data_IF_261468143256
#
_entry.id   IF_261468143256
#
_cell.length_a   1.000
_cell.length_b   1.000
_cell.length_c   1.000
_cell.angle_alpha   90.00
_cell.angle_beta   90.00
_cell.angle_gamma   90.00
#
_symmetry.space_group_name_H-M   'P 1'
#
loop_
_entity.id
_entity.type
_entity.pdbx_description
1 polymer ?
#
# COMPACT_ATOMS: atom_id res chain seq x y z
N UNK A 1 7.07 2.13 31.27
CA UNK A 1 8.09 2.04 30.47
C UNK A 1 8.05 2.27 28.64
N UNK A 2 8.01 3.40 28.61
CA UNK A 2 7.59 3.59 27.21
C UNK A 2 9.38 3.99 25.87
N UNK A 3 9.36 3.56 25.54
CA UNK A 3 10.41 3.58 24.60
C UNK A 3 9.80 4.71 23.24
N UNK A 4 10.55 5.74 23.02
CA UNK A 4 10.41 6.49 21.67
C UNK A 4 11.65 5.91 21.22
N UNK A 5 10.80 5.62 19.28
CA UNK A 5 11.93 5.83 18.75
C UNK A 5 11.97 7.29 18.09
N UNK A 6 13.44 7.51 17.90
CA UNK A 6 14.12 8.97 17.34
C UNK A 6 13.48 9.74 16.51
N UNK A 7 12.48 10.84 16.49
CA UNK A 7 12.85 12.18 15.84
C UNK A 7 14.21 12.63 16.19
N UNK A 8 14.72 12.95 14.71
CA UNK A 8 15.60 14.06 14.50
C UNK A 8 15.47 15.56 14.92
N UNK A 9 15.96 16.19 16.18
CA UNK A 9 15.39 17.31 16.43
C UNK A 9 16.67 18.36 16.09
N UNK A 10 16.57 19.29 15.38
CA UNK A 10 17.42 20.21 15.00
C UNK A 10 16.87 21.59 15.87
N UNK A 11 17.78 22.09 16.83
CA UNK A 11 17.56 23.05 17.31
C UNK A 11 18.82 24.13 16.60
N UNK A 12 17.96 24.93 15.64
CA UNK A 12 18.66 26.13 15.59
C UNK A 12 18.54 27.55 16.38
N UNK A 13 19.39 27.81 16.82
CA UNK A 13 19.77 29.57 18.03
C UNK A 13 19.50 30.31 16.92
N UNK A 14 18.16 31.22 17.42
CA UNK A 14 18.32 32.64 16.54
C UNK A 14 17.64 33.34 17.89
N UNK A 15 18.52 34.81 17.96
CA UNK A 15 18.63 35.71 19.56
C UNK A 15 17.11 36.31 19.70
N UNK A 16 16.54 35.74 20.53
CA UNK A 16 15.25 36.26 21.13
C UNK A 16 14.30 36.27 20.91
N UNK A 17 13.66 35.78 20.53
CA UNK A 17 12.15 35.88 19.93
C UNK A 17 11.80 34.33 19.46
N UNK A 18 10.20 34.35 20.04
CA UNK A 18 9.11 33.06 19.58
C UNK A 18 9.72 31.68 19.41
N UNK A 19 9.64 30.50 19.95
CA UNK A 19 9.75 29.25 19.64
C UNK A 19 8.31 28.71 18.53
N UNK A 20 8.76 29.05 17.36
CA UNK A 20 8.53 27.97 16.27
C UNK A 20 8.38 26.35 16.40
N UNK A 21 7.48 25.82 16.99
CA UNK A 21 7.94 24.36 16.92
C UNK A 21 7.32 23.98 14.99
N UNK A 22 8.02 23.57 14.59
CA UNK A 22 7.55 23.26 13.31
C UNK A 22 7.71 21.87 13.68
N UNK A 23 6.92 21.10 14.29
CA UNK A 23 6.80 19.98 14.00
C UNK A 23 6.18 19.84 12.46
N UNK A 24 7.44 19.27 11.64
CA UNK A 24 6.90 18.22 10.56
C UNK A 24 6.13 17.09 10.73
N UNK A 25 4.80 16.97 11.03
CA UNK A 25 4.15 15.98 11.11
C UNK A 25 4.05 15.70 9.39
N UNK A 26 4.16 14.98 9.44
CA UNK A 26 4.00 13.91 8.00
C UNK A 26 2.64 13.98 8.09
N UNK A 27 1.70 14.86 7.17
CA UNK A 27 0.08 15.06 6.84
C UNK A 27 -0.35 13.58 6.79
N UNK A 28 0.27 12.93 6.11
CA UNK A 28 -0.30 11.22 6.48
C UNK A 28 0.17 10.05 7.79
N UNK A 29 0.26 11.25 8.96
CA UNK A 29 0.24 10.12 9.92
C UNK A 29 -0.79 9.73 10.75
N UNK A 30 -1.43 8.34 9.83
CA UNK A 30 -2.95 7.84 10.44
C UNK A 30 -2.62 7.47 11.63
N UNK A 31 -2.98 7.99 12.46
CA UNK A 31 -3.26 7.92 14.02
C UNK A 31 -4.14 6.69 13.90
N UNK A 32 -4.29 5.07 13.98
CA UNK A 32 -5.62 4.03 14.04
C UNK A 32 -5.31 2.82 13.07
N UNK A 33 -5.08 2.72 12.05
CA UNK A 33 -5.29 1.83 11.04
C UNK A 33 -4.38 1.00 11.42
N UNK A 34 -4.73 -0.50 11.62
CA UNK A 34 -4.57 -1.88 11.82
C UNK A 34 -4.47 -2.41 11.08
N UNK A 35 -3.72 -2.41 10.16
CA UNK A 35 -3.17 -3.19 8.43
C UNK A 35 -3.49 -4.82 9.37
N UNK A 36 -2.51 -4.83 9.72
CA UNK A 36 -3.04 -6.90 10.88
C UNK A 36 -4.84 -7.03 11.00
N UNK A 37 -5.33 -6.20 11.67
CA UNK A 37 -6.96 -6.68 11.77
C UNK A 37 -7.58 -6.28 10.44
N UNK A 38 -7.60 -5.46 9.71
CA UNK A 38 -7.82 -5.52 8.23
C UNK A 38 -7.85 -7.17 7.57
N UNK A 39 -6.39 -7.40 7.80
CA UNK A 39 -6.11 -8.65 6.96
C UNK A 39 -6.93 -9.63 7.67
N UNK A 40 -6.98 -9.76 8.92
CA UNK A 40 -7.84 -10.74 9.62
C UNK A 40 -9.17 -10.82 9.74
N UNK A 41 -9.50 -9.60 9.20
CA UNK A 41 -11.13 -9.21 9.09
C UNK A 41 -11.70 -9.98 7.36
N UNK A 42 -10.63 -9.66 6.55
CA UNK A 42 -10.81 -9.56 5.29
C UNK A 42 -10.60 -11.05 5.13
N UNK A 43 -9.94 -12.30 5.86
CA UNK A 43 -9.38 -13.46 5.70
C UNK A 43 -10.74 -14.63 6.61
N UNK A 44 -11.14 -14.03 7.55
CA UNK A 44 -12.71 -14.14 8.09
C UNK A 44 -13.85 -13.91 7.11
N UNK A 45 -13.81 -12.88 6.24
CA UNK A 45 -15.07 -12.70 5.68
C UNK A 45 -15.09 -13.41 3.97
N UNK A 46 -14.18 -13.55 3.43
CA UNK A 46 -13.11 -14.55 2.32
C UNK A 46 -12.65 -15.68 2.41
N UNK A 47 -13.45 -16.90 3.21
CA UNK A 47 -13.02 -18.16 3.80
C UNK A 47 -12.17 -19.08 2.63
N UNK A 48 -12.24 -18.46 1.08
CA UNK A 48 -11.61 -18.96 0.28
C UNK A 48 -10.25 -18.16 -0.37
N UNK A 49 -10.30 -17.32 0.48
CA UNK A 49 -8.59 -16.55 0.20
C UNK A 49 -7.53 -17.62 1.06
N UNK A 50 -7.07 -17.97 -0.04
CA UNK A 50 -5.70 -18.17 0.88
C UNK A 50 -4.56 -17.76 1.91
N UNK A 51 -4.14 -16.55 1.00
CA UNK A 51 -2.82 -15.37 1.57
C UNK A 51 -3.50 -14.31 1.31
N UNK A 52 -3.22 -13.05 2.06
CA UNK A 52 -3.20 -12.01 1.65
C UNK A 52 -2.11 -11.31 2.68
N UNK A 53 -1.05 -10.56 1.98
CA UNK A 53 0.10 -9.91 1.93
C UNK A 53 -0.28 -8.46 2.38
N UNK A 54 -0.31 -8.07 2.96
CA UNK A 54 -0.46 -6.56 3.02
C UNK A 54 0.29 -5.67 4.19
N UNK A 55 1.43 -4.84 3.65
CA UNK A 55 2.50 -4.50 4.68
C UNK A 55 2.65 -3.04 4.86
N UNK A 56 2.56 -2.09 6.00
CA UNK A 56 2.19 -1.16 6.21
C UNK A 56 3.89 -0.20 5.61
N UNK A 57 4.22 0.74 4.63
CA UNK A 57 6.00 1.23 4.00
C UNK A 57 5.80 2.29 5.35
N UNK A 58 4.97 3.32 5.13
CA UNK A 58 5.04 4.55 5.78
C UNK A 58 3.60 4.68 6.53
N UNK A 59 3.21 5.90 6.82
CA UNK A 59 2.17 6.10 7.94
C UNK A 59 1.14 6.20 7.04
N UNK A 60 1.23 6.69 5.70
CA UNK A 60 0.15 6.36 5.07
C UNK A 60 0.25 5.92 3.27
N UNK A 61 1.37 5.03 3.40
CA UNK A 61 1.58 3.59 2.15
C UNK A 61 1.36 2.18 2.40
N UNK A 62 0.77 1.41 1.95
CA UNK A 62 0.15 0.15 1.87
C UNK A 62 1.09 -0.46 0.82
N UNK A 63 1.36 -1.12 0.68
CA UNK A 63 2.27 -2.10 -0.17
C UNK A 63 1.47 -3.78 0.08
N UNK A 64 1.02 -4.10 -1.04
CA UNK A 64 0.17 -5.37 -1.32
C UNK A 64 1.53 -5.98 -2.14
N UNK A 65 1.63 -7.08 -1.55
CA UNK A 65 2.63 -8.13 -1.75
C UNK A 65 1.95 -9.18 -2.49
N UNK A 66 0.66 -10.06 -2.29
CA UNK A 66 0.13 -10.83 -2.81
C UNK A 66 -1.32 -11.34 -2.47
N UNK A 67 -1.98 -11.51 -3.63
CA UNK A 67 -3.84 -12.23 -3.13
C UNK A 67 -3.54 -13.67 -3.60
N UNK A 68 -3.88 -14.50 -2.57
CA UNK A 68 -3.64 -16.08 -2.98
C UNK A 68 -4.87 -16.48 -2.83
N UNK A 69 -5.36 -16.61 -3.96
CA UNK A 69 -6.99 -17.61 -3.64
C UNK A 69 -6.63 -19.58 -3.63
N UNK A 70 -7.31 -20.05 -3.10
CA UNK A 70 -7.03 -21.07 -3.23
C UNK A 70 -7.62 -22.23 -4.60
N UNK A 71 -6.62 -23.02 -5.09
CA UNK A 71 -6.90 -23.23 -6.34
C UNK A 71 -7.98 -24.04 -6.98
N UNK A 72 -9.07 -24.34 -6.14
CA UNK A 72 -10.52 -24.65 -6.62
C UNK A 72 -11.15 -23.54 -6.09
N UNK A 73 -11.05 -22.56 -5.79
CA UNK A 73 -11.66 -21.56 -6.05
C UNK A 73 -11.24 -19.91 -6.79
N UNK A 74 -10.36 -20.65 -7.77
CA UNK A 74 -9.36 -19.88 -8.79
C UNK A 74 -10.93 -19.44 -10.08
N UNK A 75 -11.26 -18.31 -10.42
CA UNK A 75 -12.27 -18.39 -11.52
C UNK A 75 -13.46 -17.22 -10.63
N UNK A 76 -13.60 -17.74 -9.53
CA UNK A 76 -14.65 -17.32 -9.10
C UNK A 76 -14.98 -15.65 -8.43
N UNK A 77 -14.03 -15.11 -9.18
CA UNK A 77 -13.94 -13.75 -8.66
C UNK A 77 -13.70 -12.99 -7.30
N UNK A 78 -12.89 -14.36 -6.42
CA UNK A 78 -12.57 -14.03 -5.31
C UNK A 78 -11.44 -12.99 -4.93
N UNK A 79 -10.25 -12.68 -5.73
CA UNK A 79 -9.63 -11.95 -5.80
C UNK A 79 -9.85 -10.73 -6.41
N UNK A 80 -10.94 -10.45 -7.21
CA UNK A 80 -11.42 -9.27 -7.51
C UNK A 80 -12.18 -8.83 -6.33
N UNK A 81 -13.42 -9.84 -5.60
CA UNK A 81 -13.60 -8.94 -4.66
C UNK A 81 -12.51 -8.25 -3.55
N UNK A 82 -11.88 -9.55 -3.05
CA UNK A 82 -10.79 -8.74 -1.68
C UNK A 82 -9.73 -7.83 -2.35
N UNK A 83 -9.25 -7.63 -3.37
CA UNK A 83 -8.87 -6.12 -3.86
C UNK A 83 -9.99 -5.33 -3.95
N UNK A 84 -11.20 -5.00 -4.06
CA UNK A 84 -11.91 -4.65 -3.88
C UNK A 84 -12.02 -4.02 -2.43
N UNK A 85 -12.43 -5.04 -1.55
CA UNK A 85 -12.53 -4.37 -0.04
C UNK A 85 -11.06 -3.84 0.58
N UNK A 86 -9.92 -4.40 -0.41
CA UNK A 86 -8.70 -3.16 0.00
C UNK A 86 -8.42 -1.50 -0.22
N UNK A 87 -9.06 -1.73 -1.77
CA UNK A 87 -9.40 -0.40 -1.87
C UNK A 87 -10.55 0.78 -1.81
N UNK A 88 -11.30 0.28 -1.00
CA UNK A 88 -12.20 0.78 -0.07
C UNK A 88 -11.94 1.03 1.25
N UNK A 89 -10.99 0.05 1.73
CA UNK A 89 -10.45 0.44 2.84
C UNK A 89 -9.57 1.39 3.06
N UNK A 90 -8.49 1.65 1.67
CA UNK A 90 -7.47 2.22 1.90
C UNK A 90 -8.09 3.39 1.12
N UNK A 91 -9.34 3.84 0.86
CA UNK A 91 -10.15 4.97 -0.06
C UNK A 91 -10.37 6.00 1.60
N UNK A 92 -11.00 4.80 2.61
CA UNK A 92 -11.85 5.13 3.57
C UNK A 92 -10.58 5.73 4.42
N UNK A 93 -9.57 5.42 4.52
CA UNK A 93 -8.35 5.98 5.40
C UNK A 93 -7.48 7.13 5.23
N UNK A 94 -7.66 7.22 3.46
CA UNK A 94 -6.89 8.58 2.93
C UNK A 94 -5.10 7.90 2.88
N UNK A 95 -5.71 6.43 2.24
CA UNK A 95 -4.09 5.44 2.07
C UNK A 95 -3.56 5.79 0.44
N UNK A 96 -2.51 5.59 0.28
CA UNK A 96 -1.59 5.17 -0.78
C UNK A 96 -1.58 3.68 -0.72
N UNK A 97 -2.03 3.16 -1.68
CA UNK A 97 -1.63 1.56 -2.36
C UNK A 97 -0.59 1.99 -3.49
N UNK A 98 0.27 0.65 -3.36
CA UNK A 98 1.27 0.31 -3.94
C UNK A 98 1.27 -1.42 -4.30
N UNK A 99 1.47 -1.83 -5.35
CA UNK A 99 1.66 -3.17 -5.85
C UNK A 99 2.88 -3.61 -6.81
N UNK A 100 3.62 -4.78 -6.69
CA UNK A 100 4.50 -4.92 -7.90
C UNK A 100 3.81 -5.99 -9.05
N UNK A 101 3.88 -5.94 -10.10
CA UNK A 101 4.22 -6.58 -10.80
C UNK A 101 4.63 -7.79 -11.36
N UNK A 102 5.33 -7.81 -10.67
CA UNK A 102 6.39 -9.22 -10.69
C UNK A 102 6.14 -9.83 -9.09
N UNK A 103 5.44 -10.81 -9.57
CA UNK A 103 5.73 -12.00 -8.23
C UNK A 103 7.20 -12.52 -8.07
N UNK A 104 7.60 -12.48 -6.91
CA UNK A 104 9.23 -12.78 -6.43
C UNK A 104 9.77 -14.20 -6.81
N UNK A 105 8.27 -15.17 -7.04
CA UNK A 105 8.33 -17.10 -7.24
C UNK A 105 8.01 -16.64 -8.60
N UNK A 106 7.48 -16.16 -9.72
CA UNK A 106 6.99 -16.36 -10.47
C UNK A 106 7.94 -16.66 -11.71
N UNK A 107 7.67 -17.52 -13.00
CA UNK A 107 8.75 -17.37 -13.93
C UNK A 107 8.27 -15.88 -15.04
N UNK A 108 9.50 -15.55 -15.46
CA UNK A 108 9.24 -14.36 -16.28
C UNK A 108 8.28 -13.69 -17.32
N UNK A 109 7.51 -15.05 -17.88
CA UNK A 109 6.81 -14.91 -18.68
C UNK A 109 5.12 -15.31 -18.03
N UNK A 110 4.98 -14.96 -16.71
CA UNK A 110 3.73 -14.11 -16.30
C UNK A 110 3.16 -13.30 -17.31
N UNK A 111 2.44 -12.79 -17.90
CA UNK A 111 2.08 -11.64 -19.03
C UNK A 111 1.56 -10.85 -18.67
N UNK A 112 2.53 -9.79 -18.13
CA UNK A 112 2.76 -8.65 -17.26
C UNK A 112 1.38 -7.85 -17.29
N UNK A 113 1.12 -7.94 -18.68
CA UNK A 113 -0.70 -7.20 -19.13
C UNK A 113 -1.76 -7.21 -18.79
N UNK A 114 -1.80 -8.41 -17.97
CA UNK A 114 -2.84 -9.37 -17.89
C UNK A 114 -2.83 -8.76 -16.19
N UNK A 115 -1.67 -8.87 -15.42
CA UNK A 115 -1.88 -7.91 -14.19
C UNK A 115 -2.11 -6.41 -14.16
N UNK A 116 -1.69 -5.79 -15.01
CA UNK A 116 -1.43 -4.53 -15.02
C UNK A 116 -2.75 -4.49 -15.49
N UNK A 117 -3.72 -4.80 -16.47
CA UNK A 117 -4.74 -4.70 -17.08
C UNK A 117 -6.04 -4.34 -15.28
N UNK A 118 -5.36 -5.72 -14.70
CA UNK A 118 -6.43 -6.06 -13.68
C UNK A 118 -5.97 -5.18 -12.54
N UNK A 119 -4.96 -4.65 -11.95
CA UNK A 119 -4.76 -3.42 -11.50
C UNK A 119 -5.31 -1.99 -12.15
N UNK A 120 -5.38 -1.68 -12.73
CA UNK A 120 -5.68 -0.76 -13.77
C UNK A 120 -7.43 -0.57 -13.89
N UNK A 121 -7.74 -1.76 -13.58
CA UNK A 121 -9.39 -1.17 -13.01
C UNK A 121 -9.81 -0.89 -11.68
N UNK A 122 -8.91 -1.39 -11.16
CA UNK A 122 -8.81 -0.84 -9.70
C UNK A 122 -8.35 0.56 -9.12
N UNK A 123 -7.85 1.16 -10.32
CA UNK A 123 -7.18 3.08 -10.37
C UNK A 123 -5.62 2.75 -10.05
N UNK A 124 -5.35 1.71 -10.27
CA UNK A 124 -3.81 1.59 -10.08
C UNK A 124 -2.89 2.08 -11.39
N UNK A 125 -2.08 2.84 -11.05
CA UNK A 125 -0.85 3.74 -12.68
C UNK A 125 0.38 3.40 -12.60
N UNK A 126 0.76 2.89 -13.52
CA UNK A 126 2.54 2.82 -13.58
C UNK A 126 3.20 4.41 -13.19
N UNK A 127 4.24 4.26 -12.48
CA UNK A 127 4.93 5.29 -12.04
C UNK A 127 5.89 5.71 -12.91
N UNK A 128 6.50 6.30 -13.73
CA UNK A 128 6.58 7.02 -15.23
C UNK A 128 8.73 6.50 -14.86
N UNK A 129 8.75 6.95 -13.38
CA UNK A 129 10.72 6.64 -12.73
C UNK A 129 10.93 5.22 -13.15
N UNK A 130 9.94 4.03 -12.95
CA UNK A 130 10.34 2.85 -13.14
C UNK A 130 11.05 2.14 -14.32
N UNK A 131 10.96 3.01 -15.62
CA UNK A 131 11.43 2.96 -16.73
C UNK A 131 13.08 3.12 -16.97
N UNK A 132 13.53 3.43 -15.88
CA UNK A 132 14.96 4.39 -16.23
C UNK A 132 15.75 3.59 -15.79
N UNK A 133 16.29 2.20 -14.80
CA UNK A 133 17.07 1.11 -14.24
C UNK A 133 16.92 0.04 -14.81
N UNK A 134 17.72 -1.10 -15.08
CA UNK A 134 18.17 -2.37 -14.97
C UNK A 134 17.15 -2.84 -14.18
N UNK A 135 16.74 -2.91 -13.36
CA UNK A 135 16.48 -3.61 -11.62
C UNK A 135 15.02 -2.91 -10.91
N UNK A 136 14.46 -2.04 -12.33
CA UNK A 136 13.74 -1.55 -11.08
C UNK A 136 11.69 -2.42 -11.64
N UNK A 137 11.96 -3.19 -10.51
CA UNK A 137 10.24 -3.99 -10.66
C UNK A 137 9.66 -2.89 -10.95
N UNK A 138 8.53 -3.27 -11.65
CA UNK A 138 7.64 -2.52 -12.47
C UNK A 138 6.39 -2.83 -10.97
N UNK A 139 6.27 -0.87 -9.85
CA UNK A 139 5.28 -0.96 -8.92
C UNK A 139 4.52 -0.14 -9.51
N UNK A 140 3.60 -0.18 -9.15
CA UNK A 140 1.98 0.18 -9.61
C UNK A 140 1.32 0.90 -8.24
N UNK A 141 0.55 2.54 -8.35
CA UNK A 141 0.34 3.20 -7.04
C UNK A 141 -1.08 3.46 -7.80
N UNK A 142 -2.12 4.01 -6.30
CA UNK A 142 -3.16 4.21 -6.32
C UNK A 142 -3.29 4.77 -5.07
N UNK A 143 -3.63 6.74 -5.42
CA UNK A 143 -3.91 7.45 -4.72
C UNK A 143 -5.24 7.88 -4.03
N UNK A 144 -6.08 7.21 -2.90
CA UNK A 144 -7.48 7.64 -2.28
C UNK A 144 -7.56 8.55 -3.57
N UNK A 145 -9.04 7.89 -3.13
CA UNK A 145 -10.35 8.60 -4.11
C UNK A 145 -10.20 9.70 -3.72
N UNK A 146 -10.29 10.80 -4.22
CA UNK A 146 -10.34 12.34 -4.05
C UNK A 146 -9.48 13.77 -3.84
N UNK A 147 -8.09 12.40 -3.63
CA UNK A 147 -6.67 13.18 -3.99
C UNK A 147 -6.73 13.51 -5.42
N UNK A 148 -6.20 15.15 -5.98
CA UNK A 148 -5.29 14.66 -7.62
C UNK A 148 -3.89 14.51 -7.51
N UNK A 149 -3.41 14.08 -8.80
CA UNK A 149 -2.35 13.70 -9.02
C UNK A 149 -1.06 15.14 -9.03
#
# INVERSE_FOLDING_TARGET
MVGGNGGQLWMKWDNGRALSLLVEEDPYDVIGTHVGEFVRLVRKSVPELEDLQLHRETAGHLVLGMIRVRRDQRGNGVGERTMRLLVEWADFHGLVLSASASPEDEPPWTKVGRHSYWLGRHGFRLTEGSKRKSVIRERYYRLPKGERP
#
